data_IF_065644011264
#
_entry.id   IF_065644011264
#
_cell.length_a   1.000
_cell.length_b   1.000
_cell.length_c   1.000
_cell.angle_alpha   90.00
_cell.angle_beta   90.00
_cell.angle_gamma   90.00
#
_symmetry.space_group_name_H-M   'P 1'
#
loop_
_entity.id
_entity.type
_entity.pdbx_description
1 polymer ?
#
# COMPACT_ATOMS: atom_id res chain seq x y z
N UNK A 1 21.18 -2.84 -35.22
CA UNK A 1 20.03 -3.42 -34.89
C UNK A 1 19.73 -3.98 -33.83
N UNK A 2 19.56 -3.73 -32.30
CA UNK A 2 18.87 -5.04 -31.71
C UNK A 2 17.63 -5.77 -31.94
N UNK A 3 17.76 -7.01 -31.30
CA UNK A 3 16.43 -7.29 -31.33
C UNK A 3 15.13 -6.66 -30.90
N UNK A 4 15.87 -5.80 -29.51
CA UNK A 4 15.08 -5.44 -29.13
C UNK A 4 14.60 -3.70 -29.68
N UNK A 5 15.40 -3.38 -30.43
CA UNK A 5 14.98 -2.27 -31.45
C UNK A 5 13.80 -2.54 -32.62
N UNK A 6 14.15 -4.14 -33.20
CA UNK A 6 13.15 -4.71 -34.44
C UNK A 6 12.07 -4.89 -33.71
N UNK A 7 11.93 -5.51 -32.40
CA UNK A 7 10.20 -5.24 -31.67
C UNK A 7 9.90 -4.53 -31.29
N UNK A 8 10.25 -3.15 -31.11
CA UNK A 8 9.54 -2.22 -30.84
C UNK A 8 9.32 -1.11 -31.98
N UNK A 9 9.84 -1.21 -32.72
CA UNK A 9 9.68 -0.65 -34.08
C UNK A 9 8.81 -1.36 -34.98
N UNK A 10 8.41 -2.82 -34.96
CA UNK A 10 7.41 -3.67 -35.62
C UNK A 10 6.48 -3.58 -34.60
N UNK A 11 5.97 -3.10 -34.12
CA UNK A 11 4.80 -2.71 -32.57
C UNK A 11 4.54 -1.18 -32.70
N UNK A 12 5.18 -0.27 -33.41
CA UNK A 12 5.20 1.11 -33.35
C UNK A 12 4.55 1.30 -35.00
N UNK A 13 4.59 0.28 -35.62
CA UNK A 13 4.31 1.29 -37.53
C UNK A 13 2.84 1.40 -37.13
N UNK A 14 3.03 3.10 -38.02
CA UNK A 14 1.82 3.33 -38.06
C UNK A 14 1.12 3.93 -37.03
N UNK A 15 1.99 4.56 -35.48
CA UNK A 15 1.95 5.09 -34.52
C UNK A 15 2.69 6.37 -34.99
N UNK A 16 2.18 7.68 -34.06
CA UNK A 16 2.93 9.36 -35.00
C UNK A 16 4.25 9.51 -34.11
N UNK A 17 5.17 9.71 -35.20
CA UNK A 17 6.55 9.95 -35.23
C UNK A 17 6.28 10.70 -33.47
N UNK A 18 5.64 11.71 -32.82
CA UNK A 18 5.59 12.11 -31.42
C UNK A 18 5.60 10.93 -30.22
N UNK A 19 4.67 10.21 -30.50
CA UNK A 19 3.95 9.21 -29.74
C UNK A 19 5.21 7.81 -30.00
N UNK A 20 5.89 7.67 -30.79
CA UNK A 20 6.77 6.75 -31.33
C UNK A 20 7.89 6.70 -29.99
N UNK A 21 8.89 7.97 -29.92
CA UNK A 21 9.73 8.58 -29.40
C UNK A 21 9.00 8.43 -28.17
N UNK A 22 8.12 8.94 -27.10
CA UNK A 22 7.45 8.42 -25.87
C UNK A 22 7.23 6.87 -25.56
N UNK A 23 6.53 5.91 -26.35
CA UNK A 23 6.65 5.01 -26.15
C UNK A 23 8.06 4.02 -26.43
N UNK A 24 8.76 4.47 -27.39
CA UNK A 24 10.55 3.72 -26.88
C UNK A 24 11.10 4.21 -26.19
N UNK A 25 11.07 5.24 -25.62
CA UNK A 25 11.66 5.70 -23.95
C UNK A 25 11.28 4.87 -22.95
N UNK A 26 9.54 4.88 -22.69
CA UNK A 26 8.89 4.30 -21.87
C UNK A 26 9.44 2.43 -21.94
N UNK A 27 9.09 1.82 -23.17
CA UNK A 27 10.07 0.90 -22.94
C UNK A 27 11.27 0.44 -23.35
N UNK A 28 12.30 0.79 -23.57
CA UNK A 28 13.24 1.05 -22.90
C UNK A 28 14.08 0.99 -21.29
N UNK A 29 12.87 2.30 -20.79
CA UNK A 29 13.13 2.25 -19.31
C UNK A 29 12.36 0.77 -18.54
N UNK A 30 11.38 0.19 -19.21
CA UNK A 30 10.91 -0.44 -18.39
C UNK A 30 11.41 -2.00 -18.96
N UNK A 31 12.28 -2.28 -19.79
CA UNK A 31 13.49 -3.28 -20.22
C UNK A 31 14.66 -2.96 -19.00
N UNK A 32 14.69 -1.65 -18.78
CA UNK A 32 15.99 -1.61 -17.53
C UNK A 32 15.52 -1.46 -16.09
N UNK A 33 14.36 -1.39 -15.67
CA UNK A 33 13.81 -1.62 -14.62
C UNK A 33 13.79 -3.07 -14.19
N UNK A 34 14.40 -3.03 -12.51
CA UNK A 34 14.68 -4.11 -11.75
C UNK A 34 13.00 -4.39 -11.23
N UNK A 35 12.71 -3.52 -10.73
CA UNK A 35 11.37 -2.90 -9.95
C UNK A 35 9.78 -3.01 -11.36
N UNK A 36 9.64 -3.66 -12.15
CA UNK A 36 8.92 -3.60 -13.70
C UNK A 36 7.73 -3.40 -13.27
N UNK A 37 6.69 -2.79 -13.37
CA UNK A 37 5.54 -3.19 -13.36
C UNK A 37 4.58 -4.24 -13.94
N UNK A 38 3.74 -4.95 -12.69
CA UNK A 38 3.06 -6.40 -13.35
C UNK A 38 2.30 -5.57 -14.65
N UNK A 39 2.09 -6.17 -15.59
CA UNK A 39 0.83 -5.80 -16.98
C UNK A 39 0.48 -6.84 -17.40
N UNK A 40 -0.92 -6.84 -17.87
CA UNK A 40 -1.16 -8.38 -18.74
C UNK A 40 -0.42 -9.36 -19.62
N UNK A 41 0.35 -8.62 -20.57
CA UNK A 41 1.16 -9.02 -21.79
C UNK A 41 2.50 -8.85 -21.16
N UNK A 42 2.52 -9.05 -19.76
CA UNK A 42 4.07 -9.01 -19.08
C UNK A 42 4.88 -10.09 -19.90
N UNK A 43 4.39 -11.51 -20.14
CA UNK A 43 5.04 -12.88 -20.92
C UNK A 43 5.74 -12.00 -22.41
N UNK A 44 4.89 -11.68 -22.61
CA UNK A 44 5.20 -11.64 -23.82
C UNK A 44 5.81 -10.45 -24.03
N UNK A 45 5.78 -9.32 -23.11
CA UNK A 45 6.72 -7.95 -23.37
C UNK A 45 8.13 -8.20 -22.80
N UNK A 46 8.36 -9.39 -21.91
CA UNK A 46 9.59 -10.09 -21.08
C UNK A 46 10.00 -11.09 -22.69
N UNK A 47 9.70 -11.88 -23.19
CA UNK A 47 10.25 -12.70 -24.41
C UNK A 47 10.34 -11.56 -25.57
N UNK A 48 9.80 -10.39 -25.95
CA UNK A 48 10.09 -9.30 -26.78
C UNK A 48 11.27 -8.46 -26.31
N UNK A 49 11.25 -8.18 -25.65
CA UNK A 49 12.22 -7.06 -24.52
C UNK A 49 13.42 -7.32 -23.93
N UNK A 50 13.15 -8.61 -23.00
CA UNK A 50 14.49 -8.64 -22.65
C UNK A 50 14.66 -10.30 -22.95
N UNK A 51 13.98 -10.96 -23.61
CA UNK A 51 15.06 -12.07 -24.15
C UNK A 51 15.29 -11.91 -25.35
N UNK A 52 14.75 -10.90 -26.08
CA UNK A 52 15.25 -10.46 -27.57
C UNK A 52 14.68 -11.80 -28.45
N UNK A 53 13.21 -12.62 -28.23
CA UNK A 53 13.07 -13.38 -28.71
C UNK A 53 12.50 -12.42 -30.61
N UNK A 54 12.79 -13.30 -31.52
CA UNK A 54 12.48 -12.70 -32.20
C UNK A 54 10.45 -13.04 -32.90
N UNK A 55 9.79 -12.33 -33.49
CA UNK A 55 8.50 -11.53 -33.26
C UNK A 55 7.61 -13.35 -34.32
N UNK A 56 8.75 -13.83 -34.95
CA UNK A 56 8.25 -15.48 -35.39
C UNK A 56 8.27 -16.41 -34.05
N UNK A 57 9.21 -16.57 -33.06
CA UNK A 57 8.37 -17.46 -32.05
C UNK A 57 7.71 -16.87 -31.07
N UNK A 58 7.18 -16.04 -30.62
CA UNK A 58 6.01 -15.32 -30.00
C UNK A 58 4.75 -15.72 -29.88
N UNK A 59 4.28 -16.18 -28.58
CA UNK A 59 2.69 -17.25 -28.66
C UNK A 59 2.04 -16.44 -29.38
N UNK A 60 1.07 -16.52 -30.63
CA UNK A 60 0.44 -15.87 -31.04
C UNK A 60 -1.09 -16.19 -30.83
N UNK A 61 -2.31 -15.79 -30.75
CA UNK A 61 -3.50 -16.42 -30.29
C UNK A 61 -3.70 -17.66 -31.12
N UNK A 62 -4.36 -18.76 -30.46
CA UNK A 62 -4.71 -19.87 -31.40
C UNK A 62 -5.68 -19.91 -32.39
N UNK A 63 -6.32 -19.05 -32.35
CA UNK A 63 -7.28 -18.74 -33.84
C UNK A 63 -6.46 -18.22 -35.06
N UNK A 64 -5.44 -17.38 -35.16
CA UNK A 64 -4.51 -17.10 -36.28
C UNK A 64 -3.78 -18.55 -37.43
N UNK A 65 -3.79 -18.92 -38.16
CA UNK A 65 -3.34 -19.82 -39.04
C UNK A 65 -2.48 -19.17 -39.78
N UNK A 66 -2.84 -17.96 -40.33
CA UNK A 66 -1.57 -17.48 -41.20
C UNK A 66 -0.35 -17.04 -40.67
N UNK A 67 0.79 -16.76 -40.96
CA UNK A 67 2.46 -15.88 -40.51
C UNK A 67 1.55 -14.47 -40.82
N UNK A 68 1.05 -14.13 -41.56
CA UNK A 68 0.58 -12.43 -41.95
C UNK A 68 -0.03 -11.83 -40.55
N UNK A 69 -1.11 -13.00 -40.55
CA UNK A 69 -2.12 -11.98 -39.28
C UNK A 69 -1.74 -12.98 -37.55
N UNK A 70 -0.78 -13.61 -37.87
CA UNK A 70 -0.16 -14.05 -36.51
C UNK A 70 0.88 -13.01 -36.36
N UNK A 71 1.59 -12.18 -37.41
CA UNK A 71 2.38 -10.96 -37.32
C UNK A 71 1.78 -10.06 -36.77
N UNK A 72 0.77 -9.52 -37.20
CA UNK A 72 -0.36 -8.15 -37.29
C UNK A 72 -0.83 -8.78 -35.92
N UNK A 73 -1.04 -9.63 -35.40
CA UNK A 73 -1.94 -9.82 -34.16
C UNK A 73 -0.57 -9.39 -33.10
N UNK A 74 0.56 -10.14 -33.17
CA UNK A 74 2.04 -9.93 -31.96
C UNK A 74 2.57 -8.46 -31.93
N UNK A 75 2.21 -7.59 -33.17
CA UNK A 75 2.39 -6.45 -33.01
C UNK A 75 1.29 -5.82 -32.80
N UNK A 76 0.31 -5.87 -32.91
CA UNK A 76 -0.43 -5.51 -32.37
C UNK A 76 -0.70 -5.25 -30.66
N UNK A 77 -0.85 -6.62 -30.64
CA UNK A 77 -0.53 -7.60 -28.76
C UNK A 77 1.10 -6.19 -28.17
N UNK A 78 2.17 -6.65 -28.80
CA UNK A 78 3.25 -5.23 -28.30
C UNK A 78 3.08 -3.98 -27.97
N UNK A 79 2.71 -3.46 -29.07
CA UNK A 79 1.46 -2.19 -28.82
C UNK A 79 1.05 -1.96 -28.35
N UNK A 80 0.05 -2.68 -27.60
CA UNK A 80 -0.89 -2.31 -26.09
C UNK A 80 0.26 -2.86 -25.59
N UNK A 81 0.73 -3.78 -24.95
CA UNK A 81 1.96 -3.69 -24.09
C UNK A 81 2.47 -2.67 -24.12
N UNK A 82 3.39 -1.70 -24.37
CA UNK A 82 4.03 -0.79 -24.66
C UNK A 82 2.66 0.54 -24.25
N UNK A 83 1.87 0.60 -24.36
CA UNK A 83 0.67 1.42 -23.91
C UNK A 83 0.60 1.16 -22.87
N UNK A 84 0.16 0.22 -22.05
CA UNK A 84 -0.03 -0.47 -20.22
C UNK A 84 1.38 -0.04 -19.52
N UNK A 85 2.47 -0.32 -20.51
CA UNK A 85 3.43 0.07 -19.92
C UNK A 85 3.94 1.19 -19.19
N UNK A 86 3.84 2.93 -20.70
CA UNK A 86 3.55 4.12 -20.43
C UNK A 86 2.65 4.33 -19.19
N UNK A 87 0.92 3.32 -19.47
CA UNK A 87 0.35 4.14 -18.30
C UNK A 87 0.60 3.46 -16.98
N UNK A 88 1.54 2.23 -16.58
CA UNK A 88 1.55 2.29 -15.66
C UNK A 88 2.74 3.06 -15.04
N UNK A 89 3.93 3.56 -15.62
CA UNK A 89 5.04 4.46 -15.32
C UNK A 89 4.07 5.97 -15.35
N UNK A 90 2.61 6.24 -15.86
CA UNK A 90 2.04 7.80 -15.40
C UNK A 90 1.60 6.96 -14.11
N UNK A 91 1.21 6.41 -14.15
CA UNK A 91 0.31 6.29 -12.73
C UNK A 91 1.52 6.26 -11.35
N UNK A 92 2.29 5.42 -11.42
CA UNK A 92 3.71 5.43 -10.69
C UNK A 92 4.40 6.93 -9.99
N UNK A 93 4.36 7.83 -11.49
CA UNK A 93 5.24 8.80 -11.08
C UNK A 93 3.87 9.53 -10.20
N UNK A 94 2.00 9.65 -10.71
CA UNK A 94 1.80 10.43 -9.89
C UNK A 94 1.33 9.80 -8.41
N UNK A 95 1.53 8.81 -8.30
CA UNK A 95 1.42 8.32 -7.06
C UNK A 95 2.51 8.75 -6.24
N UNK A 96 3.59 8.84 -6.60
CA UNK A 96 4.62 9.67 -6.04
C UNK A 96 4.18 10.69 -5.70
N UNK A 97 3.99 11.38 -6.63
CA UNK A 97 3.66 13.20 -6.49
C UNK A 97 2.24 13.17 -5.25
N UNK A 98 1.57 12.59 -5.27
CA UNK A 98 0.07 12.31 -4.57
C UNK A 98 0.47 12.31 -3.28
N UNK A 99 1.86 10.95 -3.03
CA UNK A 99 2.52 10.85 -1.85
C UNK A 99 3.36 12.21 -1.29
N UNK A 100 4.14 12.51 -1.54
CA UNK A 100 4.31 13.81 -1.28
C UNK A 100 4.15 15.10 -0.87
N UNK A 101 2.66 15.54 -1.76
CA UNK A 101 1.87 16.17 -1.11
C UNK A 101 1.44 16.07 -0.17
N UNK A 102 1.10 14.62 -0.01
CA UNK A 102 0.21 14.17 1.20
C UNK A 102 2.03 14.37 2.39
N UNK A 103 2.55 14.06 2.42
CA UNK A 103 3.77 14.05 3.46
C UNK A 103 3.84 15.84 3.85
N UNK A 104 3.77 16.58 2.40
CA UNK A 104 3.94 18.11 3.10
C UNK A 104 2.42 18.35 3.95
N UNK A 105 1.27 18.44 3.36
CA UNK A 105 0.23 18.34 4.03
C UNK A 105 0.35 18.12 5.39
N UNK A 106 0.53 16.77 5.88
CA UNK A 106 0.96 16.49 7.16
C UNK A 106 1.98 16.67 8.16
N UNK A 107 2.79 17.28 7.35
CA UNK A 107 4.00 18.63 7.91
C UNK A 107 3.43 19.63 8.75
N UNK A 108 2.53 20.26 7.63
CA UNK A 108 1.82 21.21 7.79
C UNK A 108 0.90 21.49 8.79
N UNK A 109 0.13 20.45 8.95
CA UNK A 109 -0.77 20.36 10.19
C UNK A 109 -0.21 19.87 11.24
N UNK A 110 0.80 19.34 11.41
CA UNK A 110 1.54 18.73 12.76
C UNK A 110 2.37 20.23 13.02
N UNK A 111 2.64 21.17 12.21
CA UNK A 111 3.46 22.61 12.64
C UNK A 111 2.56 23.21 13.15
N UNK A 112 0.77 23.56 12.55
CA UNK A 112 -0.13 24.41 12.95
C UNK A 112 -0.69 23.82 14.09
N UNK A 113 -0.54 22.41 14.62
CA UNK A 113 -1.05 22.04 15.61
C UNK A 113 -0.26 22.27 16.74
N UNK A 114 0.87 22.11 16.66
CA UNK A 114 1.91 22.86 17.68
C UNK A 114 2.28 24.16 17.99
N UNK A 115 1.55 25.19 16.88
CA UNK A 115 1.42 26.37 16.79
C UNK A 115 0.35 26.96 17.86
N UNK A 116 -0.73 26.34 17.23
CA UNK A 116 -1.95 26.35 18.29
C UNK A 116 -2.29 25.77 19.69
N UNK A 117 -1.55 24.23 19.65
CA UNK A 117 -1.07 24.56 21.08
C UNK A 117 -0.48 25.15 22.10
N UNK A 118 0.38 25.88 21.59
CA UNK A 118 1.55 26.86 22.12
C UNK A 118 0.53 27.99 22.27
N UNK A 119 0.05 28.76 21.54
CA UNK A 119 -0.98 29.93 21.66
C UNK A 119 -1.89 29.23 22.46
N UNK A 120 -3.08 27.93 22.69
CA UNK A 120 -3.58 28.15 23.36
C UNK A 120 -2.74 27.72 24.98
N UNK A 121 -1.76 27.30 25.00
CA UNK A 121 -0.86 27.73 26.13
C UNK A 121 -0.62 29.31 26.79
N UNK A 122 -0.66 29.76 26.13
CA UNK A 122 0.18 31.33 26.18
C UNK A 122 -1.22 32.30 26.92
N UNK A 123 -2.17 31.90 25.84
CA UNK A 123 -3.79 32.60 26.31
C UNK A 123 -4.32 32.69 27.23
N UNK A 124 -3.85 32.12 28.47
CA UNK A 124 -4.29 31.51 30.01
C UNK A 124 -5.46 31.77 29.90
N UNK A 125 -6.29 30.91 28.98
CA UNK A 125 -7.68 30.68 28.67
C UNK A 125 -8.01 29.56 29.41
N UNK A 126 -8.93 29.71 30.81
CA UNK A 126 -9.81 28.64 31.60
C UNK A 126 -10.70 28.17 30.46
N UNK A 127 -10.46 26.95 30.16
CA UNK A 127 -11.50 26.24 29.41
C UNK A 127 -12.43 26.18 30.16
N UNK A 128 -13.89 26.33 29.84
CA UNK A 128 -14.85 26.72 30.90
C UNK A 128 -15.57 25.28 31.22
N UNK A 129 -15.29 23.94 30.23
CA UNK A 129 -16.31 22.58 30.52
C UNK A 129 -14.90 21.52 31.16
N UNK A 130 -14.12 21.98 31.97
CA UNK A 130 -13.16 21.19 32.22
C UNK A 130 -13.27 21.49 33.85
N UNK A 131 -14.11 21.01 35.02
CA UNK A 131 -13.60 20.99 36.70
C UNK A 131 -12.40 20.72 36.41
N UNK A 132 -11.60 21.44 37.63
CA UNK A 132 -10.16 20.87 37.70
C UNK A 132 -10.63 19.40 38.58
N UNK A 133 -9.66 18.17 37.77
CA UNK A 133 -9.87 17.15 38.70
C UNK A 133 -9.35 17.08 40.30
N UNK A 134 -10.39 17.56 41.18
CA UNK A 134 -10.79 17.46 42.56
C UNK A 134 -9.13 16.58 42.67
N UNK A 135 -7.81 17.07 42.94
CA UNK A 135 -7.33 15.93 43.43
C UNK A 135 -7.67 15.71 45.20
N UNK A 136 -8.12 14.71 45.27
CA UNK A 136 -8.36 14.41 46.45
C UNK A 136 -7.01 14.12 46.93
N UNK A 137 -6.99 15.12 48.00
CA UNK A 137 -5.47 15.09 49.02
C UNK A 137 -5.95 13.00 49.61
N UNK A 138 -5.12 12.22 49.07
CA UNK A 138 -5.12 10.66 49.13
C UNK A 138 -3.84 11.65 50.35
N UNK A 139 -3.89 11.53 51.75
CA UNK A 139 -3.27 11.63 52.69
C UNK A 139 -2.58 10.47 52.22
N UNK A 140 -1.15 11.25 52.13
CA UNK A 140 0.03 10.14 52.28
C UNK A 140 0.05 9.53 53.75
N UNK A 141 -0.21 7.75 53.62
CA UNK A 141 0.00 6.96 54.26
C UNK A 141 1.19 6.31 53.61
N UNK A 142 2.22 5.98 54.57
CA UNK A 142 3.83 5.62 54.20
C UNK A 142 3.30 4.32 54.63
N UNK A 143 3.06 3.58 53.39
CA UNK A 143 3.69 1.92 53.76
C UNK A 143 4.71 1.74 54.50
N UNK A 144 4.73 0.47 55.59
CA UNK A 144 6.05 -0.43 56.21
C UNK A 144 6.32 -1.06 54.64
N UNK A 145 7.39 -0.47 54.87
CA UNK A 145 8.46 -1.41 54.12
C UNK A 145 8.54 -2.73 54.37
N UNK A 146 8.47 -3.64 53.67
CA UNK A 146 9.36 -4.96 53.11
C UNK A 146 8.62 -5.79 51.84
N UNK A 147 9.23 -5.59 50.67
CA UNK A 147 8.70 -6.98 49.96
C UNK A 147 7.28 -7.24 49.09
N UNK A 148 7.32 -6.68 48.03
CA UNK A 148 6.82 -7.61 46.91
C UNK A 148 6.13 -6.34 45.90
N UNK A 149 7.49 -6.56 44.82
CA UNK A 149 6.88 -6.38 43.34
C UNK A 149 5.55 -6.67 42.74
N UNK A 150 4.42 -5.01 42.98
CA UNK A 150 3.38 -5.31 42.54
C UNK A 150 3.33 -4.49 41.24
N UNK A 151 3.48 -5.54 40.27
CA UNK A 151 3.01 -4.70 38.60
C UNK A 151 1.58 -4.04 38.37
N UNK A 152 1.68 -3.39 36.97
CA UNK A 152 0.38 -2.79 37.08
C UNK A 152 -0.99 -3.44 36.88
N UNK A 153 -1.89 -3.18 38.03
CA UNK A 153 -3.21 -3.61 37.70
C UNK A 153 -4.25 -3.27 36.88
N UNK A 154 -4.27 -3.33 35.24
CA UNK A 154 -5.39 -3.20 34.50
C UNK A 154 -6.42 -3.17 35.60
N UNK A 155 -7.01 -2.10 35.39
CA UNK A 155 -8.58 -2.28 35.45
C UNK A 155 -9.84 -2.68 34.86
N UNK A 156 -9.66 -4.10 34.79
CA UNK A 156 -10.79 -4.88 34.54
C UNK A 156 -11.67 -5.50 35.88
N UNK A 157 -11.96 -5.65 36.52
CA UNK A 157 -12.34 -6.40 37.88
C UNK A 157 -13.26 -8.04 36.72
N UNK A 158 -12.05 -9.01 36.95
CA UNK A 158 -12.65 -10.16 36.98
C UNK A 158 -13.78 -10.69 37.33
N UNK A 159 -14.71 -10.78 37.27
CA UNK A 159 -15.94 -11.52 37.63
C UNK A 159 -15.67 -12.91 38.34
N UNK A 160 -15.82 -13.09 39.49
CA UNK A 160 -15.86 -14.79 40.20
C UNK A 160 -16.74 -14.98 38.86
N UNK A 161 -16.71 -16.85 38.77
CA UNK A 161 -17.34 -17.98 38.41
C UNK A 161 -19.13 -17.76 38.27
N UNK A 162 -18.93 -18.16 40.03
CA UNK A 162 -20.32 -17.74 40.95
C UNK A 162 -21.09 -16.12 40.23
N UNK A 163 -20.47 -15.36 40.36
CA UNK A 163 -20.76 -14.06 40.07
C UNK A 163 -21.31 -13.99 38.56
N UNK A 164 -20.73 -14.68 37.81
CA UNK A 164 -20.95 -14.58 36.07
C UNK A 164 -22.44 -15.37 36.07
N UNK A 165 -22.32 -16.63 36.67
CA UNK A 165 -23.24 -17.56 36.59
C UNK A 165 -24.51 -17.23 37.32
N UNK A 166 -24.13 -16.20 38.67
CA UNK A 166 -26.25 -15.80 38.61
C UNK A 166 -26.23 -15.09 37.86
N UNK A 167 -25.55 -14.08 37.30
CA UNK A 167 -25.92 -13.30 35.76
C UNK A 167 -25.98 -13.68 34.76
N UNK A 168 -25.83 -14.84 33.84
CA UNK A 168 -25.68 -14.96 32.78
C UNK A 168 -26.27 -16.90 33.12
N UNK A 169 -26.90 -17.56 34.13
CA UNK A 169 -27.34 -18.54 34.15
C UNK A 169 -26.53 -19.63 33.40
N UNK A 170 -25.33 -19.24 32.92
CA UNK A 170 -24.64 -20.40 32.66
C UNK A 170 -23.79 -21.12 33.57
N UNK A 171 -23.72 -22.08 33.49
CA UNK A 171 -22.52 -23.28 34.23
C UNK A 171 -21.31 -23.27 33.95
N UNK A 172 -20.47 -23.45 34.94
CA UNK A 172 -19.10 -23.48 34.19
C UNK A 172 -18.43 -24.67 33.62
N UNK A 173 -17.96 -24.27 32.20
CA UNK A 173 -17.60 -25.68 31.59
C UNK A 173 -16.96 -26.43 32.14
N UNK A 174 -16.94 -27.79 32.59
CA UNK A 174 -16.31 -28.80 33.30
C UNK A 174 -16.99 -29.39 34.42
N UNK A 175 -18.14 -29.17 35.08
CA UNK A 175 -18.64 -29.16 36.27
C UNK A 175 -19.56 -30.26 36.27
N UNK A 176 -19.86 -31.23 35.30
CA UNK A 176 -20.21 -32.49 34.75
C UNK A 176 -19.31 -33.40 34.27
N UNK A 177 -19.13 -34.48 36.07
CA UNK A 177 -18.25 -35.45 35.56
C UNK A 177 -17.94 -35.79 37.09
N UNK A 178 -18.88 -36.28 37.90
CA UNK A 178 -19.13 -37.24 38.77
C UNK A 178 -20.04 -37.42 39.50
N UNK A 179 -20.70 -38.35 39.34
CA UNK A 179 -22.40 -39.45 40.22
C UNK A 179 -23.17 -39.28 39.08
#
# INVERSE_FOLDING_TARGET
MTNIEKNITAGLIGVSDFEQIELRTATEKWAKDKDRPTVEFQNLAEMAFIKGSPLNDLPCGPSFTTAANSKAWISAALLGAMYQIRAAYHRRNNESATLDRLRHMTNEIARLTISARAAWRASDMKVPFREPRRFKSSAYTPEPVEGEVRQPTTTGRRLSWDQFEKLTGRKRPGSEASV
#
